data_IF_898317138980
#
_entry.id   IF_898317138980
#
_cell.length_a   1.000
_cell.length_b   1.000
_cell.length_c   1.000
_cell.angle_alpha   90.00
_cell.angle_beta   90.00
_cell.angle_gamma   90.00
#
_symmetry.space_group_name_H-M   'P 1'
#
loop_
_entity.id
_entity.type
_entity.pdbx_description
1 polymer ?
#
# COMPACT_ATOMS: atom_id res chain seq x y z
N UNK A 1 -1.09 -15.88 -20.18
CA UNK A 1 -1.57 -14.36 -20.28
C UNK A 1 -1.25 -13.43 -19.84
N UNK A 2 -1.27 -12.33 -20.29
CA UNK A 2 -0.68 -10.81 -19.59
C UNK A 2 -1.44 -10.78 -18.22
N UNK A 3 -0.82 -10.41 -17.23
CA UNK A 3 -1.92 -9.55 -16.40
C UNK A 3 -2.41 -8.51 -16.46
N UNK A 4 -3.64 -8.30 -16.72
CA UNK A 4 -4.71 -7.10 -16.81
C UNK A 4 -5.26 -6.79 -15.37
N UNK A 5 -4.91 -5.76 -14.52
CA UNK A 5 -5.38 -4.91 -13.79
C UNK A 5 -7.08 -4.98 -13.74
N UNK A 6 -7.51 -4.17 -14.74
CA UNK A 6 -8.81 -3.63 -14.75
C UNK A 6 -9.58 -5.17 -14.93
N UNK A 7 -9.10 -5.99 -15.90
CA UNK A 7 -9.73 -7.31 -16.15
C UNK A 7 -9.85 -8.55 -14.37
N UNK A 8 -8.90 -8.11 -13.46
CA UNK A 8 -8.70 -8.73 -12.32
C UNK A 8 -9.95 -8.12 -11.57
N UNK A 9 -9.99 -6.85 -11.29
CA UNK A 9 -11.00 -6.29 -10.60
C UNK A 9 -12.30 -6.58 -11.43
N UNK A 10 -12.96 -6.79 -12.84
CA UNK A 10 -13.75 -7.26 -13.01
C UNK A 10 -14.04 -8.65 -12.65
N UNK A 11 -13.55 -9.47 -12.83
CA UNK A 11 -13.74 -10.85 -12.14
C UNK A 11 -13.79 -11.31 -10.35
N UNK A 12 -13.90 -9.77 -9.85
CA UNK A 12 -14.42 -9.98 -8.66
C UNK A 12 -15.97 -9.62 -8.83
N UNK A 13 -16.79 -10.98 -8.64
CA UNK A 13 -17.97 -11.23 -8.87
C UNK A 13 -18.36 -11.24 -7.59
N UNK A 14 -19.35 -9.47 -7.22
CA UNK A 14 -19.56 -9.21 -6.12
C UNK A 14 -21.58 -8.87 -6.17
N UNK A 15 -22.20 -9.64 -5.42
CA UNK A 15 -23.62 -9.32 -5.26
C UNK A 15 -23.95 -8.32 -4.67
N UNK A 16 -24.34 -7.70 -4.36
CA UNK A 16 -24.72 -6.19 -3.71
C UNK A 16 -26.55 -6.93 -3.51
N UNK A 17 -26.79 -6.51 -1.88
CA UNK A 17 -27.98 -6.50 -1.69
C UNK A 17 -29.61 -6.14 -2.93
N UNK A 18 -30.09 -7.61 -2.71
CA UNK A 18 -31.27 -7.36 -3.74
C UNK A 18 -31.00 -7.47 -4.99
N UNK A 19 -29.61 -8.65 -5.53
CA UNK A 19 -29.47 -9.28 -6.55
C UNK A 19 -28.85 -7.39 -7.37
N UNK A 20 -28.40 -6.31 -6.83
CA UNK A 20 -27.17 -5.14 -7.33
C UNK A 20 -26.03 -5.99 -7.52
N UNK A 21 -25.92 -5.29 -8.94
CA UNK A 21 -24.32 -5.35 -9.62
C UNK A 21 -23.69 -5.19 -8.58
N UNK A 22 -23.58 -3.76 -8.31
CA UNK A 22 -22.64 -3.56 -6.74
C UNK A 22 -22.91 -4.01 -5.72
N UNK A 23 -21.07 -4.13 -4.63
CA UNK A 23 -22.08 -3.91 -3.41
C UNK A 23 -22.30 -2.81 -2.82
N UNK A 24 -23.28 -2.85 -1.51
CA UNK A 24 -23.71 -1.96 -1.00
C UNK A 24 -22.81 -1.41 -0.24
N UNK A 25 -22.99 0.21 -0.14
CA UNK A 25 -21.94 0.79 0.87
C UNK A 25 -22.86 0.78 2.30
N UNK A 26 -21.62 0.31 3.16
CA UNK A 26 -22.14 -0.14 4.88
C UNK A 26 -21.82 1.31 5.44
N UNK A 27 -23.08 1.69 5.88
CA UNK A 27 -23.26 2.95 6.85
C UNK A 27 -22.77 2.50 8.35
N UNK A 28 -22.92 1.54 8.93
CA UNK A 28 -23.01 0.58 9.98
C UNK A 28 -21.64 0.91 10.54
N UNK A 29 -21.79 1.32 11.88
CA UNK A 29 -20.10 1.11 12.74
C UNK A 29 -19.83 0.24 13.50
N UNK A 30 -21.67 -0.47 13.87
CA UNK A 30 -21.27 -2.01 14.85
C UNK A 30 -22.37 -2.93 14.32
N UNK A 31 -22.42 -4.24 14.29
CA UNK A 31 -23.13 -5.33 13.96
C UNK A 31 -23.65 -6.15 15.43
N UNK A 32 -24.90 -6.50 14.93
CA UNK A 32 -25.45 -7.03 15.90
C UNK A 32 -24.83 -9.03 15.38
N UNK A 33 -25.38 -9.84 16.24
CA UNK A 33 -24.97 -11.20 16.48
C UNK A 33 -26.30 -11.84 16.86
N UNK A 34 -26.81 -12.95 16.09
CA UNK A 34 -28.27 -13.82 16.20
C UNK A 34 -27.94 -14.73 17.68
N UNK A 35 -26.15 -15.18 17.51
CA UNK A 35 -25.68 -15.51 19.11
C UNK A 35 -24.48 -15.73 19.48
N UNK A 36 -24.66 -15.56 20.79
CA UNK A 36 -23.35 -15.14 21.56
C UNK A 36 -22.02 -15.68 21.15
N UNK A 37 -22.32 -16.93 21.04
CA UNK A 37 -21.07 -17.84 20.13
C UNK A 37 -20.60 -17.45 18.77
N UNK A 38 -21.15 -16.93 17.86
CA UNK A 38 -20.53 -16.27 16.85
C UNK A 38 -19.75 -14.64 17.18
N UNK A 39 -20.60 -13.98 17.66
CA UNK A 39 -19.45 -12.81 18.43
C UNK A 39 -18.39 -13.11 19.15
N UNK A 40 -18.26 -14.21 20.11
CA UNK A 40 -16.95 -14.97 20.67
C UNK A 40 -16.02 -15.38 19.50
N UNK A 41 -16.51 -15.83 18.50
CA UNK A 41 -16.08 -16.30 17.28
C UNK A 41 -15.38 -15.60 16.18
N UNK A 42 -15.65 -14.58 16.53
CA UNK A 42 -15.58 -13.31 15.15
C UNK A 42 -14.77 -12.43 16.35
N UNK A 43 -14.33 -12.44 17.44
CA UNK A 43 -13.17 -11.59 18.22
C UNK A 43 -11.75 -12.18 18.37
N UNK A 44 -12.06 -14.07 17.70
CA UNK A 44 -10.95 -14.95 18.18
C UNK A 44 -10.34 -14.65 16.10
N UNK A 45 -11.38 -14.17 15.53
CA UNK A 45 -10.71 -14.15 13.94
C UNK A 45 -11.20 -15.56 13.35
N UNK A 46 -12.54 -16.46 13.92
CA UNK A 46 -12.77 -17.84 13.50
C UNK A 46 -14.12 -17.62 12.66
N UNK A 47 -14.31 -16.30 12.19
CA UNK A 47 -15.84 -16.26 11.48
C UNK A 47 -15.75 -15.48 10.20
N UNK A 48 -15.79 -16.08 8.93
CA UNK A 48 -15.85 -15.25 7.84
C UNK A 48 -17.22 -14.89 7.54
N UNK A 49 -17.10 -13.34 6.89
CA UNK A 49 -18.30 -12.41 6.68
C UNK A 49 -19.37 -11.74 7.88
N UNK A 50 -18.34 -12.28 9.34
CA UNK A 50 -19.23 -11.07 10.55
C UNK A 50 -18.05 -9.94 10.44
N UNK A 51 -18.95 -8.94 10.77
CA UNK A 51 -17.89 -7.53 11.63
C UNK A 51 -18.67 -7.62 12.72
N UNK A 52 -17.48 -6.64 13.52
CA UNK A 52 -17.14 -6.31 14.66
C UNK A 52 -17.80 -4.89 15.23
N UNK A 53 -16.87 -3.94 14.65
CA UNK A 53 -16.92 -2.68 14.32
C UNK A 53 -15.99 -2.07 13.04
N UNK A 54 -17.01 -1.35 12.59
CA UNK A 54 -16.50 -0.43 11.23
C UNK A 54 -15.31 0.16 11.45
N UNK A 55 -14.27 0.36 12.34
CA UNK A 55 -12.87 0.66 12.91
C UNK A 55 -11.49 -0.27 12.22
N UNK A 56 -12.01 -1.54 12.56
CA UNK A 56 -11.51 -2.35 12.46
C UNK A 56 -11.88 -2.84 11.01
N UNK A 57 -12.83 -2.96 10.06
CA UNK A 57 -13.17 -3.40 9.10
C UNK A 57 -14.91 -3.48 8.99
N UNK A 58 -15.20 -3.39 7.28
CA UNK A 58 -16.86 -3.29 7.20
C UNK A 58 -16.65 -3.76 5.97
N UNK A 59 -17.65 -4.02 5.68
CA UNK A 59 -18.09 -4.69 4.31
C UNK A 59 -17.49 -3.89 3.45
N UNK A 60 -17.80 -2.62 3.16
CA UNK A 60 -17.69 -1.79 2.33
C UNK A 60 -16.01 -1.90 1.42
N UNK A 61 -15.17 -1.52 3.11
CA UNK A 61 -13.69 -1.67 3.63
C UNK A 61 -12.97 -2.77 2.77
N UNK A 62 -13.79 -4.03 2.79
CA UNK A 62 -13.53 -5.02 2.47
C UNK A 62 -12.93 -5.65 0.71
N UNK A 63 -14.24 -5.10 0.54
CA UNK A 63 -14.40 -5.05 -0.85
C UNK A 63 -13.29 -4.48 -1.28
N UNK A 64 -13.06 -3.01 -1.10
CA UNK A 64 -12.32 -2.15 -1.80
C UNK A 64 -10.67 -2.85 -1.52
N UNK A 65 -10.61 -3.14 -0.05
CA UNK A 65 -9.35 -3.51 -0.26
C UNK A 65 -8.87 -5.23 -1.22
N UNK A 66 -9.78 -5.89 -1.40
CA UNK A 66 -10.06 -7.17 -2.29
C UNK A 66 -9.55 -6.37 -3.82
N UNK A 67 -10.67 -5.30 -4.20
CA UNK A 67 -10.48 -5.07 -5.20
C UNK A 67 -9.04 -4.21 -5.67
N UNK A 68 -8.33 -3.75 -4.73
CA UNK A 68 -6.98 -3.50 -4.95
C UNK A 68 -6.04 -3.95 -4.69
N UNK A 69 -6.12 -5.25 -4.15
CA UNK A 69 -5.30 -6.21 -3.69
C UNK A 69 -5.52 -7.21 -5.24
N UNK A 70 -6.65 -7.50 -6.13
CA UNK A 70 -6.57 -7.96 -6.85
C UNK A 70 -6.33 -6.93 -8.72
N UNK A 71 -6.71 -5.45 -8.24
CA UNK A 71 -6.09 -4.68 -8.92
C UNK A 71 -4.25 -4.63 -9.21
N UNK A 72 -3.77 -4.86 -7.65
CA UNK A 72 -1.84 -5.16 -7.91
C UNK A 72 -1.62 -6.70 -7.96
N UNK A 73 -2.57 -7.49 -7.93
CA UNK A 73 -1.93 -8.72 -7.69
C UNK A 73 -0.89 -9.20 -6.38
N UNK A 74 -1.44 -8.75 -5.36
CA UNK A 74 -0.78 -8.79 -4.07
C UNK A 74 -2.15 -9.63 -3.24
N UNK A 75 -1.05 -10.09 -2.51
CA UNK A 75 -2.19 -11.18 -1.58
C UNK A 75 -3.26 -10.74 -0.25
N UNK A 76 -2.68 -9.13 -0.13
CA UNK A 76 -3.84 -8.16 0.25
C UNK A 76 -3.91 -7.13 0.41
N UNK A 77 -4.63 -6.55 0.95
CA UNK A 77 -4.93 -4.64 1.23
C UNK A 77 -5.46 -4.25 2.28
N UNK A 78 -4.72 -3.05 2.56
CA UNK A 78 -5.50 -2.59 3.73
C UNK A 78 -5.76 -1.00 2.77
N UNK A 79 -7.56 -0.41 3.33
CA UNK A 79 -7.54 0.86 3.21
C UNK A 79 -7.54 1.50 4.60
N UNK A 80 -7.13 2.83 4.11
CA UNK A 80 -7.04 3.65 4.66
C UNK A 80 -8.01 5.18 4.75
N UNK A 81 -8.28 6.34 5.72
CA UNK A 81 -8.82 7.41 5.16
C UNK A 81 -8.28 8.32 4.51
N UNK A 82 -6.63 8.38 4.24
CA UNK A 82 -6.24 9.33 3.34
C UNK A 82 -5.27 8.33 2.84
N UNK A 83 -4.28 9.27 1.87
CA UNK A 83 -3.68 8.25 1.10
C UNK A 83 -2.02 8.69 2.25
N UNK A 84 -2.13 9.56 2.79
CA UNK A 84 -1.00 9.86 3.70
C UNK A 84 -0.96 9.12 4.96
N UNK A 85 -1.98 8.52 4.72
CA UNK A 85 -2.73 7.69 6.44
C UNK A 85 -2.08 6.30 5.50
N UNK A 86 -1.93 6.04 4.35
CA UNK A 86 -1.33 4.38 4.03
C UNK A 86 -0.20 4.57 3.97
N UNK A 87 0.67 5.71 3.74
CA UNK A 87 2.08 6.09 3.45
C UNK A 87 3.04 6.13 5.03
N UNK A 88 2.02 6.50 5.76
CA UNK A 88 2.99 6.96 7.35
C UNK A 88 3.08 5.86 8.07
N UNK A 89 1.90 5.17 8.38
CA UNK A 89 2.02 3.82 9.05
C UNK A 89 2.76 2.45 7.92
N UNK A 90 2.97 2.59 6.93
CA UNK A 90 3.38 1.13 6.06
C UNK A 90 4.68 1.88 6.47
N UNK A 91 5.23 3.06 6.14
CA UNK A 91 6.66 3.50 6.87
C UNK A 91 7.36 3.28 8.12
N UNK A 92 6.14 3.74 9.14
CA UNK A 92 6.24 3.10 10.61
C UNK A 92 6.61 1.94 10.88
N UNK A 93 6.06 0.85 10.11
CA UNK A 93 5.56 -0.49 10.40
C UNK A 93 7.09 -1.28 9.95
N UNK A 94 7.44 -0.69 8.90
CA UNK A 94 9.01 -1.37 8.16
C UNK A 94 10.15 -0.99 8.80
N UNK A 95 10.00 0.06 9.60
CA UNK A 95 11.22 0.86 10.28
C UNK A 95 10.72 0.94 12.13
N UNK A 96 12.15 0.52 12.85
CA UNK A 96 12.21 1.34 13.76
C UNK A 96 12.90 2.22 13.88
N UNK A 97 13.70 2.60 15.29
CA UNK A 97 14.48 3.49 15.69
C UNK A 97 15.33 2.86 15.56
N UNK A 98 16.61 3.69 14.90
CA UNK A 98 18.08 3.36 14.21
C UNK A 98 17.80 3.21 12.70
N UNK A 99 16.59 2.38 12.03
CA UNK A 99 16.34 2.24 10.71
C UNK A 99 16.61 3.53 9.94
N UNK A 100 17.24 3.25 8.43
CA UNK A 100 17.05 4.01 7.38
C UNK A 100 16.24 3.53 6.01
N UNK A 101 16.17 4.59 5.17
CA UNK A 101 15.09 5.01 4.03
C UNK A 101 16.04 5.37 3.28
N UNK A 102 16.19 4.48 2.16
CA UNK A 102 16.50 5.53 0.55
C UNK A 102 14.87 5.74 -0.42
N UNK A 103 14.70 6.95 -0.16
CA UNK A 103 13.61 7.40 -1.20
C UNK A 103 14.03 8.13 -2.14
N UNK A 104 13.18 8.40 -2.90
CA UNK A 104 13.78 9.26 -4.45
C UNK A 104 13.42 10.51 -3.66
N UNK A 105 14.21 11.32 -4.69
CA UNK A 105 13.95 12.85 -4.02
C UNK A 105 13.03 13.93 -4.64
N UNK A 106 12.56 13.30 -5.75
CA UNK A 106 11.22 13.61 -6.00
C UNK A 106 9.97 12.50 -5.86
N UNK A 107 9.57 13.23 -5.04
CA UNK A 107 8.45 12.73 -4.31
C UNK A 107 7.30 13.75 -3.84
N UNK A 108 6.05 13.27 -3.62
CA UNK A 108 4.89 13.86 -3.09
C UNK A 108 5.50 14.72 -2.02
N UNK A 109 5.06 16.14 -2.05
CA UNK A 109 5.74 17.09 -0.91
C UNK A 109 5.17 16.75 0.41
N UNK A 110 3.65 16.29 1.04
CA UNK A 110 3.71 15.41 1.76
C UNK A 110 4.62 14.33 2.19
N UNK A 111 4.62 13.12 1.44
CA UNK A 111 5.78 12.51 1.71
C UNK A 111 7.23 12.62 2.12
N UNK A 112 7.62 13.77 1.39
CA UNK A 112 9.44 14.37 1.85
C UNK A 112 8.67 14.78 2.66
N UNK A 113 7.86 15.89 3.36
CA UNK A 113 7.84 16.62 4.52
C UNK A 113 7.66 15.60 6.00
N UNK A 114 6.82 14.36 5.51
CA UNK A 114 6.88 13.57 6.47
C UNK A 114 8.69 12.50 6.50
N UNK A 115 9.25 12.14 5.51
CA UNK A 115 10.51 11.79 5.64
C UNK A 115 11.47 12.65 6.61
N UNK A 116 11.63 13.65 6.04
CA UNK A 116 12.58 14.62 6.24
C UNK A 116 12.32 15.44 7.75
N UNK A 117 10.81 15.63 8.16
CA UNK A 117 10.68 16.42 9.33
C UNK A 117 10.21 15.63 10.52
N UNK A 118 9.74 14.64 9.75
CA UNK A 118 8.83 13.62 11.31
C UNK A 118 9.50 12.11 11.41
N UNK A 119 10.12 11.79 10.35
CA UNK A 119 10.63 10.27 11.10
C UNK A 119 11.89 10.62 11.76
N UNK A 120 12.46 11.57 11.39
CA UNK A 120 14.06 11.78 12.45
C UNK A 120 13.35 11.96 13.83
N UNK A 121 12.56 12.47 14.33
CA UNK A 121 11.84 12.30 15.73
C UNK A 121 11.86 11.51 16.40
N UNK A 122 11.54 10.01 15.70
CA UNK A 122 11.71 8.54 16.06
C UNK A 122 13.21 7.87 15.90
N UNK A 123 14.10 8.76 15.53
CA UNK A 123 15.37 8.59 15.01
C UNK A 123 15.06 6.98 13.80
N UNK A 124 14.51 7.85 12.85
CA UNK A 124 14.04 6.89 11.28
C UNK A 124 14.72 8.38 10.54
N UNK A 125 16.15 7.67 9.41
CA UNK A 125 16.81 8.50 8.85
C UNK A 125 16.44 8.29 7.39
N UNK A 126 16.33 9.43 6.79
CA UNK A 126 16.26 9.06 5.11
C UNK A 126 17.33 9.83 4.47
N UNK A 127 17.80 8.94 3.10
CA UNK A 127 18.78 9.60 2.37
C UNK A 127 17.52 9.75 0.92
N UNK A 128 17.61 11.00 0.34
CA UNK A 128 17.01 11.16 -0.67
C UNK A 128 17.91 11.21 -2.26
N UNK A 129 18.12 10.48 -3.00
CA UNK A 129 18.02 9.99 -4.03
C UNK A 129 18.07 10.29 -5.73
N UNK A 130 18.46 9.89 -6.36
CA UNK A 130 18.15 10.34 -7.78
C UNK A 130 17.79 8.77 -8.34
N UNK A 131 16.22 8.48 -7.96
CA UNK A 131 15.86 6.95 -7.91
C UNK A 131 16.28 6.61 -9.69
N UNK A 132 16.06 7.52 -10.64
CA UNK A 132 16.37 7.22 -12.02
C UNK A 132 17.81 6.63 -12.39
N UNK A 133 18.57 6.53 -11.10
CA UNK A 133 20.17 5.78 -11.29
C UNK A 133 20.51 5.20 -10.08
N UNK A 134 20.29 3.93 -10.61
CA UNK A 134 20.32 2.84 -9.88
C UNK A 134 21.71 2.67 -8.87
N UNK A 135 22.88 2.78 -9.91
CA UNK A 135 24.02 3.41 -8.86
C UNK A 135 24.03 4.39 -7.72
N UNK A 136 23.31 5.64 -7.66
CA UNK A 136 23.49 6.68 -7.47
C UNK A 136 22.07 5.83 -5.86
N UNK A 137 21.08 5.16 -6.12
CA UNK A 137 20.38 4.42 -4.93
C UNK A 137 21.17 3.22 -4.23
N UNK A 138 22.38 2.12 -4.99
CA UNK A 138 22.47 1.52 -4.48
C UNK A 138 23.79 2.09 -3.45
N UNK A 139 24.81 3.37 -4.37
CA UNK A 139 25.49 4.05 -3.12
C UNK A 139 24.99 4.91 -1.89
N UNK A 140 23.78 4.46 -1.72
CA UNK A 140 22.43 5.54 -0.59
C UNK A 140 22.12 4.37 0.63
N UNK A 141 22.32 2.77 0.02
CA UNK A 141 22.34 1.82 0.73
C UNK A 141 23.22 2.05 1.91
N UNK A 142 22.50 1.73 3.58
CA UNK A 142 23.87 1.48 4.26
C UNK A 142 23.19 0.02 4.96
N UNK A 143 24.02 -0.26 6.06
CA UNK A 143 23.52 -1.48 6.58
C UNK A 143 22.27 -1.23 7.80
N UNK A 144 21.87 -0.02 7.83
CA UNK A 144 20.78 0.29 8.45
C UNK A 144 19.40 0.07 7.77
N UNK A 145 19.95 0.49 6.29
CA UNK A 145 18.46 0.40 5.42
C UNK A 145 17.78 -0.58 5.62
N UNK A 146 16.34 -0.13 5.50
CA UNK A 146 15.25 -1.52 5.65
C UNK A 146 14.35 -1.27 4.18
N UNK A 147 13.78 -0.05 4.07
CA UNK A 147 13.02 0.85 2.77
C UNK A 147 14.04 1.26 1.60
N UNK A 148 13.33 0.77 0.38
CA UNK A 148 13.51 1.72 -0.69
C UNK A 148 12.02 2.35 -0.86
N UNK A 149 12.22 3.56 -1.34
CA UNK A 149 10.96 4.24 -1.71
C UNK A 149 11.18 4.78 -2.80
N UNK A 150 9.80 4.94 -3.48
CA UNK A 150 9.85 5.79 -5.12
C UNK A 150 8.00 5.74 -5.36
N UNK A 151 7.77 6.61 -5.93
CA UNK A 151 6.45 6.96 -7.06
C UNK A 151 7.08 6.12 -8.31
N UNK A 152 5.91 5.58 -8.58
CA UNK A 152 5.88 4.79 -10.25
C UNK A 152 6.00 6.12 -10.66
N UNK A 153 5.63 7.26 -11.12
CA UNK A 153 5.80 8.24 -11.86
C UNK A 153 5.95 9.59 -10.96
N UNK A 154 6.81 10.16 -10.72
CA UNK A 154 6.96 11.01 -9.85
C UNK A 154 6.32 12.75 -9.85
N UNK A 155 5.72 13.13 -8.67
CA UNK A 155 5.20 14.06 -8.81
C UNK A 155 5.71 15.43 -8.59
N UNK A 156 6.83 16.36 -8.59
CA UNK A 156 5.89 16.77 -9.57
C UNK A 156 6.44 16.65 -10.94
N UNK A 157 7.62 16.27 -11.61
CA UNK A 157 9.01 16.19 -12.15
C UNK A 157 8.44 15.30 -13.64
N UNK A 158 7.78 13.79 -12.96
CA UNK A 158 7.31 13.04 -14.04
C UNK A 158 8.33 11.65 -14.45
N UNK A 159 9.30 11.95 -13.31
CA UNK A 159 10.61 10.82 -13.31
C UNK A 159 9.64 9.52 -13.13
N UNK A 160 10.21 8.53 -14.00
CA UNK A 160 9.54 7.38 -13.68
C UNK A 160 11.20 6.20 -13.27
N UNK A 161 10.74 5.83 -12.64
CA UNK A 161 11.53 4.36 -11.72
C UNK A 161 11.43 3.62 -12.57
N UNK A 162 13.05 3.07 -12.43
CA UNK A 162 12.64 1.13 -12.74
C UNK A 162 12.86 0.51 -11.60
N UNK A 163 11.33 0.22 -11.50
CA UNK A 163 11.00 -0.33 -10.28
C UNK A 163 11.76 -1.95 -10.99
N UNK A 164 11.97 -2.73 -11.58
CA UNK A 164 12.89 -3.80 -12.08
C UNK A 164 13.63 -3.75 -11.16
N UNK A 165 15.05 -2.74 -12.00
CA UNK A 165 16.27 -2.44 -11.36
C UNK A 165 16.05 -2.18 -9.77
N UNK A 166 15.24 -1.50 -9.12
CA UNK A 166 14.87 -1.07 -7.73
C UNK A 166 14.57 -2.70 -7.41
N UNK A 167 14.05 -3.38 -7.77
CA UNK A 167 13.28 -5.06 -7.19
C UNK A 167 14.62 -5.87 -6.81
N UNK A 168 15.72 -5.28 -7.99
CA UNK A 168 16.93 -6.35 -8.12
C UNK A 168 17.80 -5.88 -6.50
N UNK A 169 17.90 -4.90 -6.63
CA UNK A 169 19.09 -3.99 -5.22
C UNK A 169 18.21 -4.41 -4.56
N UNK A 170 16.71 -3.74 -3.99
CA UNK A 170 15.66 -4.25 -2.46
C UNK A 170 16.15 -5.75 -2.27
N UNK A 171 16.20 -7.26 -3.02
CA UNK A 171 16.67 -8.32 -3.01
C UNK A 171 17.70 -8.54 -2.68
N UNK A 172 18.93 -7.92 -3.76
CA UNK A 172 20.69 -7.57 -2.90
C UNK A 172 20.46 -7.48 -1.33
N UNK A 173 19.85 -6.34 -1.08
CA UNK A 173 20.16 -6.23 0.25
C UNK A 173 19.23 -6.15 1.04
N UNK A 174 18.36 -7.44 1.00
CA UNK A 174 17.19 -7.70 1.34
C UNK A 174 16.18 -6.41 2.42
N UNK A 175 16.20 -5.52 1.51
CA UNK A 175 15.44 -4.45 2.06
C UNK A 175 13.74 -4.42 1.44
N UNK A 176 12.88 -4.07 1.76
CA UNK A 176 11.75 -3.93 1.24
C UNK A 176 11.37 -2.63 -0.06
N UNK A 177 10.86 -2.89 -0.91
CA UNK A 177 10.55 -2.04 -1.77
C UNK A 177 8.94 -2.00 -1.64
N UNK A 178 8.81 -0.49 -1.64
CA UNK A 178 7.83 0.60 -1.58
C UNK A 178 7.33 1.05 -2.57
N UNK A 179 6.64 1.17 -3.09
CA UNK A 179 6.07 1.99 -4.19
C UNK A 179 4.60 2.54 -4.60
N UNK A 180 4.43 4.33 -4.44
CA UNK A 180 3.50 4.49 -4.57
C UNK A 180 2.99 4.89 -6.04
N UNK A 181 1.93 4.00 -6.20
CA UNK A 181 0.95 3.56 -7.54
C UNK A 181 -0.12 4.64 -7.69
N UNK A 182 -0.03 5.92 -7.16
CA UNK A 182 -1.23 6.76 -7.46
C UNK A 182 -1.26 7.42 -8.85
N UNK A 183 0.25 7.83 -9.71
CA UNK A 183 0.06 8.23 -10.76
C UNK A 183 -0.57 7.22 -11.57
N UNK A 184 -0.51 6.06 -11.51
CA UNK A 184 -0.24 5.36 -13.19
C UNK A 184 -1.46 3.73 -12.54
N UNK A 185 -2.61 4.01 -11.78
CA UNK A 185 -3.47 2.78 -11.26
C UNK A 185 -3.79 2.18 -12.82
N UNK A 186 -3.88 0.99 -12.89
CA UNK A 186 -4.18 -0.11 -13.87
C UNK A 186 -3.56 0.31 -14.97
N UNK A 187 -2.69 0.87 -15.12
CA UNK A 187 -1.35 1.10 -16.48
C UNK A 187 -0.35 0.22 -16.09
N UNK A 188 0.07 0.25 -14.44
CA UNK A 188 0.96 -0.27 -14.31
C UNK A 188 1.33 -1.41 -13.03
N UNK A 189 0.98 -2.47 -12.86
CA UNK A 189 1.23 -3.32 -11.82
C UNK A 189 2.43 -3.18 -10.43
N UNK A 190 3.25 -2.35 -9.68
CA UNK A 190 4.80 -2.22 -9.38
C UNK A 190 5.31 -3.62 -8.90
N UNK A 191 3.56 -4.34 -8.09
CA UNK A 191 4.06 -5.76 -7.86
C UNK A 191 4.73 -6.78 -8.82
N UNK A 192 3.84 -6.35 -10.08
CA UNK A 192 4.14 -7.25 -11.47
C UNK A 192 5.17 -6.63 -11.59
N UNK A 193 6.42 -5.98 -10.84
CA UNK A 193 7.55 -5.56 -11.58
C UNK A 193 8.63 -5.46 -10.29
N UNK A 194 7.85 -6.53 -9.47
CA UNK A 194 8.79 -6.69 -7.91
C UNK A 194 8.86 -5.84 -6.88
N UNK A 195 7.96 -5.11 -7.01
CA UNK A 195 7.36 -4.07 -5.53
C UNK A 195 7.11 -5.33 -4.52
N UNK A 196 7.48 -4.67 -3.23
CA UNK A 196 6.74 -5.59 -1.78
C UNK A 196 5.47 -5.24 -1.97
N UNK A 197 5.34 -3.88 -1.71
CA UNK A 197 4.26 -2.80 -1.00
C UNK A 197 3.92 -2.24 -1.92
N UNK A 198 2.27 -1.94 -2.55
CA UNK A 198 2.24 -0.95 -3.71
C UNK A 198 0.96 0.29 -2.29
N UNK A 199 1.04 1.64 -2.83
CA UNK A 199 0.44 2.40 -2.55
C UNK A 199 -0.45 3.17 -3.09
N UNK A 200 -1.73 3.83 -3.17
CA UNK A 200 -2.07 4.20 -3.71
C UNK A 200 -3.22 5.45 -2.98
N UNK A 201 -2.91 6.41 -3.45
CA UNK A 201 -4.04 7.53 -3.09
C UNK A 201 -5.22 7.64 -3.55
N UNK A 202 -6.10 7.20 -3.63
CA UNK A 202 -7.72 7.27 -4.32
C UNK A 202 -8.25 8.48 -4.54
N UNK A 203 -8.10 9.67 -4.01
CA UNK A 203 -8.10 10.93 -3.88
C UNK A 203 -7.80 11.07 -5.19
N UNK A 204 -7.35 10.82 -6.25
CA UNK A 204 -6.82 11.33 -7.88
C UNK A 204 -7.22 10.43 -8.43
N UNK A 205 -6.86 9.05 -8.77
CA UNK A 205 -7.15 8.03 -9.87
C UNK A 205 -8.28 7.02 -8.97
#
# INVERSE_FOLDING_TARGET
MSFKPANKIQDLQYFGEFGGVNPSISDSSTYTFLKAKTMFDTFEGNTDGCYLYSRHTSPSNLFLAEALAAMENTEAANVSSTGMGAITPTLLQLCGAGDHIVSSRTIYGGTYAFLKNFTPKFNINTTFTDITKLDSVEAAITETTKVLYCETISNPLLEVADIKGLSVLAKKYNLTLVVDNTFSPLLISPKQLGADVVIHSLTKF
#
